data_IF_985476125886
#
_entry.id   IF_985476125886
#
_cell.length_a   1.000
_cell.length_b   1.000
_cell.length_c   1.000
_cell.angle_alpha   90.00
_cell.angle_beta   90.00
_cell.angle_gamma   90.00
#
_symmetry.space_group_name_H-M   'P 1'
#
loop_
_entity.id
_entity.type
_entity.pdbx_description
1 polymer ?
#
# COMPACT_ATOMS: atom_id res chain seq x y z
N UNK A 1 27.60 34.38 -16.81
CA UNK A 1 27.93 35.16 -15.45
C UNK A 1 27.05 35.24 -13.94
N UNK A 2 26.09 34.46 -14.28
CA UNK A 2 25.23 34.16 -12.97
C UNK A 2 26.27 32.77 -12.38
N UNK A 3 26.33 31.64 -12.71
CA UNK A 3 26.99 30.38 -11.96
C UNK A 3 28.66 30.86 -11.47
N UNK A 4 29.10 31.88 -11.51
CA UNK A 4 30.55 32.17 -10.83
C UNK A 4 29.72 33.04 -9.43
N UNK A 5 29.11 33.66 -9.40
CA UNK A 5 28.06 34.48 -8.72
C UNK A 5 27.79 33.67 -7.05
N UNK A 6 27.27 32.58 -7.20
CA UNK A 6 26.99 31.45 -6.12
C UNK A 6 28.05 31.39 -5.58
N UNK A 7 28.94 30.18 -5.89
CA UNK A 7 29.98 29.64 -5.60
C UNK A 7 30.72 30.55 -4.98
N UNK A 8 31.23 32.38 -5.33
CA UNK A 8 32.16 33.29 -4.73
C UNK A 8 31.32 33.46 -3.38
N UNK A 9 30.01 33.69 -3.46
CA UNK A 9 28.99 33.99 -2.45
C UNK A 9 29.35 33.28 -1.03
N UNK A 10 28.90 31.89 -1.55
CA UNK A 10 29.85 31.12 -0.06
C UNK A 10 31.02 30.79 -0.09
N UNK A 11 32.16 30.87 -0.89
CA UNK A 11 33.17 30.71 -0.21
C UNK A 11 33.42 32.49 0.51
N UNK A 12 33.09 33.06 0.53
CA UNK A 12 32.53 34.56 1.40
C UNK A 12 32.22 33.90 2.39
N UNK A 13 30.93 33.49 2.49
CA UNK A 13 30.16 33.48 3.62
C UNK A 13 30.77 31.81 4.42
N UNK A 14 31.17 31.04 3.60
CA UNK A 14 32.49 29.90 4.54
C UNK A 14 33.36 30.92 5.33
N UNK A 15 33.81 31.52 4.97
CA UNK A 15 35.67 32.13 5.15
C UNK A 15 35.26 33.32 6.45
N UNK A 16 34.46 34.26 6.38
CA UNK A 16 33.48 34.55 7.27
C UNK A 16 32.84 33.88 8.51
N UNK A 17 32.10 33.39 8.34
CA UNK A 17 31.65 31.91 9.40
C UNK A 17 32.58 31.79 10.36
N UNK A 18 33.82 31.83 9.71
CA UNK A 18 35.15 30.76 10.57
C UNK A 18 35.19 32.27 11.44
N UNK A 19 35.25 33.41 11.28
CA UNK A 19 35.53 34.85 12.18
C UNK A 19 35.18 34.56 13.61
N UNK A 20 36.20 34.67 14.43
CA UNK A 20 35.83 34.71 16.48
C UNK A 20 35.09 36.13 16.58
N UNK A 21 35.61 37.14 15.47
CA UNK A 21 34.88 38.85 15.64
C UNK A 21 33.87 39.10 15.22
N UNK A 22 33.06 37.76 14.63
CA UNK A 22 31.17 37.89 14.00
C UNK A 22 30.48 38.81 14.79
N UNK A 23 30.09 40.35 14.82
CA UNK A 23 29.18 40.08 15.53
C UNK A 23 27.91 39.57 15.25
N UNK A 24 26.96 39.81 16.12
CA UNK A 24 25.38 39.11 15.68
C UNK A 24 24.53 39.81 14.51
N UNK A 25 24.62 40.86 14.24
CA UNK A 25 24.35 41.84 12.82
C UNK A 25 24.66 41.23 12.22
N UNK A 26 25.96 40.97 11.96
CA UNK A 26 27.11 40.35 10.83
C UNK A 26 26.69 39.01 10.86
N UNK A 27 26.27 38.31 11.43
CA UNK A 27 25.99 36.92 11.22
C UNK A 27 24.49 37.11 10.84
N UNK A 28 23.35 37.25 10.92
CA UNK A 28 22.00 37.75 10.36
C UNK A 28 22.33 38.09 9.06
N UNK A 29 23.40 39.15 8.57
CA UNK A 29 23.62 38.88 7.57
C UNK A 29 24.08 38.38 6.57
N UNK A 30 24.99 37.24 7.07
CA UNK A 30 25.38 36.47 6.75
C UNK A 30 24.13 35.32 5.95
N UNK A 31 23.64 34.97 7.16
CA UNK A 31 22.52 34.13 7.13
C UNK A 31 21.36 34.49 6.05
N UNK A 32 21.20 35.95 5.71
CA UNK A 32 19.89 36.58 5.02
C UNK A 32 21.60 35.83 3.30
N UNK A 33 22.43 36.36 3.48
CA UNK A 33 23.03 36.47 1.87
C UNK A 33 23.43 34.44 1.16
N UNK A 34 23.35 33.59 2.45
CA UNK A 34 23.33 32.11 2.32
C UNK A 34 22.15 32.11 2.09
N UNK A 35 20.55 32.27 2.42
CA UNK A 35 19.53 32.01 2.49
C UNK A 35 19.17 32.50 0.25
N UNK A 36 19.67 33.60 0.01
CA UNK A 36 19.70 34.29 -0.85
C UNK A 36 20.29 33.59 -1.97
N UNK A 37 21.57 33.12 -1.59
CA UNK A 37 22.51 32.14 -2.53
C UNK A 37 21.36 30.87 -2.73
N UNK A 38 21.04 30.19 -1.82
CA UNK A 38 20.51 29.08 -2.19
C UNK A 38 19.32 29.07 -2.84
N UNK A 39 18.91 30.47 -2.56
CA UNK A 39 17.32 30.86 -3.83
C UNK A 39 18.11 31.07 -5.35
N UNK A 40 18.97 31.07 -5.44
CA UNK A 40 19.75 31.72 -6.89
C UNK A 40 20.08 30.26 -7.36
N UNK A 41 20.71 29.40 -6.88
CA UNK A 41 20.81 27.92 -6.84
C UNK A 41 19.86 27.09 -7.42
N UNK A 42 18.68 27.70 -6.35
CA UNK A 42 17.48 26.80 -6.66
C UNK A 42 16.21 27.29 -8.29
N UNK A 43 16.52 28.64 -8.44
CA UNK A 43 16.16 28.90 -9.85
C UNK A 43 16.99 28.23 -10.83
N UNK A 44 18.36 28.73 -10.55
CA UNK A 44 19.23 27.50 -11.37
C UNK A 44 18.56 25.96 -11.93
N UNK A 45 18.49 25.56 -10.95
CA UNK A 45 18.30 24.08 -10.96
C UNK A 45 17.00 24.08 -11.67
N UNK A 46 16.14 24.67 -11.20
CA UNK A 46 14.60 24.90 -11.65
C UNK A 46 14.58 25.04 -13.57
N UNK A 47 15.36 25.79 -13.91
CA UNK A 47 16.14 25.77 -15.14
C UNK A 47 16.50 25.00 -15.66
N UNK A 48 17.47 24.24 -15.40
CA UNK A 48 18.59 22.95 -15.39
C UNK A 48 17.22 21.81 -16.08
N UNK A 49 16.85 21.28 -14.70
CA UNK A 49 15.85 20.58 -15.11
C UNK A 49 14.55 20.67 -15.90
N UNK A 50 15.45 19.23 -17.28
CA UNK A 50 14.45 19.55 -18.41
C UNK A 50 14.16 17.89 -18.76
N UNK A 51 14.80 16.89 -18.29
CA UNK A 51 14.87 15.27 -18.69
C UNK A 51 15.59 14.83 -17.56
N UNK A 52 15.49 13.48 -17.46
CA UNK A 52 16.00 12.77 -16.56
C UNK A 52 17.43 12.49 -16.42
N UNK A 53 18.26 13.09 -17.28
CA UNK A 53 20.10 13.51 -17.06
C UNK A 53 20.43 14.37 -16.38
N UNK A 54 19.45 15.08 -15.96
CA UNK A 54 19.20 16.42 -15.05
C UNK A 54 18.75 15.47 -13.42
N UNK A 55 18.69 14.62 -12.98
CA UNK A 55 18.69 13.86 -11.70
C UNK A 55 19.70 13.91 -11.05
N UNK A 56 20.86 13.85 -11.45
CA UNK A 56 22.08 14.09 -10.97
C UNK A 56 22.16 15.42 -10.06
N UNK A 57 22.02 16.73 -10.43
CA UNK A 57 21.95 17.95 -10.28
C UNK A 57 21.09 17.80 -9.07
N UNK A 58 20.14 17.69 -8.97
CA UNK A 58 18.80 17.52 -8.42
C UNK A 58 19.28 16.69 -6.73
N UNK A 59 19.73 15.48 -7.02
CA UNK A 59 20.27 14.59 -6.07
C UNK A 59 21.77 15.77 -5.00
N UNK A 60 22.40 16.31 -5.82
CA UNK A 60 23.70 17.45 -5.55
C UNK A 60 23.11 18.30 -4.66
N UNK A 61 21.96 19.09 -5.57
CA UNK A 61 21.57 20.03 -4.66
C UNK A 61 20.62 19.61 -3.38
N UNK A 62 19.70 18.17 -2.93
CA UNK A 62 19.33 18.05 -2.44
C UNK A 62 20.50 17.38 -1.12
N UNK A 63 21.94 17.22 -1.51
CA UNK A 63 22.81 17.13 -0.16
C UNK A 63 23.41 17.81 0.14
N UNK A 64 23.31 19.19 -0.45
CA UNK A 64 24.37 20.72 -0.38
C UNK A 64 23.53 21.60 0.26
N UNK A 65 22.59 21.75 0.03
CA UNK A 65 21.38 22.74 0.62
C UNK A 65 20.96 22.73 2.07
N UNK A 66 20.87 23.62 2.57
CA UNK A 66 20.03 23.34 3.97
C UNK A 66 18.95 23.75 4.28
N UNK A 67 18.05 24.70 3.59
CA UNK A 67 16.81 25.44 3.73
C UNK A 67 15.93 24.63 3.46
N UNK A 68 15.44 23.91 4.53
CA UNK A 68 14.06 22.77 4.19
C UNK A 68 13.24 23.19 2.89
N UNK A 69 12.19 24.74 2.53
CA UNK A 69 11.72 24.97 1.93
C UNK A 69 11.99 24.40 0.12
N UNK A 70 13.71 24.91 0.02
CA UNK A 70 13.78 24.85 -1.36
C UNK A 70 14.38 23.52 -1.81
N UNK A 71 14.59 22.61 -0.78
CA UNK A 71 14.61 21.00 -1.09
C UNK A 71 13.36 20.04 -0.82
N UNK A 72 12.03 20.73 -0.19
CA UNK A 72 10.81 20.08 -0.46
C UNK A 72 10.22 20.17 -1.94
N UNK A 73 11.01 21.60 -2.03
CA UNK A 73 10.50 21.98 -3.88
C UNK A 73 11.24 21.27 -4.47
N UNK A 74 12.68 21.07 -4.18
CA UNK A 74 13.48 20.60 -4.98
C UNK A 74 13.08 18.71 -5.35
N UNK A 75 12.42 18.45 -4.12
CA UNK A 75 11.94 17.25 -4.44
C UNK A 75 10.54 17.14 -5.28
N UNK A 76 9.67 17.50 -5.27
CA UNK A 76 8.80 18.13 -5.91
C UNK A 76 9.29 17.88 -7.43
N UNK A 77 10.09 18.30 -7.98
CA UNK A 77 10.36 18.46 -9.16
C UNK A 77 11.55 17.54 -9.43
N UNK A 78 11.56 16.80 -8.53
CA UNK A 78 12.34 15.12 -8.38
C UNK A 78 10.55 14.16 -9.31
N UNK A 79 9.49 14.53 -8.67
CA UNK A 79 8.16 13.82 -9.23
C UNK A 79 8.15 13.16 -10.93
N UNK A 80 8.21 14.27 -11.32
CA UNK A 80 8.13 14.00 -12.75
C UNK A 80 8.45 12.66 -13.29
N UNK A 81 9.80 12.86 -13.08
CA UNK A 81 11.32 12.09 -13.71
C UNK A 81 11.53 10.28 -12.84
N UNK A 82 10.63 10.17 -11.61
CA UNK A 82 10.32 8.95 -11.03
C UNK A 82 10.05 8.48 -11.42
N UNK A 83 9.17 8.45 -12.59
CA UNK A 83 7.56 8.07 -13.39
C UNK A 83 7.96 6.76 -13.91
N UNK A 84 8.63 6.27 -14.03
CA UNK A 84 9.03 4.96 -14.24
C UNK A 84 10.20 4.17 -13.39
N UNK A 85 10.16 3.48 -12.35
CA UNK A 85 11.01 2.55 -11.62
C UNK A 85 10.37 1.20 -12.01
N UNK A 86 11.45 1.01 -12.88
CA UNK A 86 11.31 -0.67 -13.21
C UNK A 86 12.12 -1.69 -12.14
N UNK A 87 11.86 -2.55 -11.41
CA UNK A 87 11.84 -3.85 -10.50
C UNK A 87 12.32 -4.69 -11.53
N UNK A 88 13.20 -5.92 -11.39
CA UNK A 88 13.33 -6.65 -12.38
C UNK A 88 13.99 -7.70 -11.16
N UNK A 89 13.34 -9.33 -11.43
CA UNK A 89 14.19 -10.27 -10.76
C UNK A 89 13.60 -11.46 -11.99
N UNK A 90 14.55 -12.39 -11.83
CA UNK A 90 14.37 -13.92 -13.03
C UNK A 90 12.93 -13.86 -13.04
N UNK A 91 11.88 -14.10 -12.15
CA UNK A 91 10.77 -14.41 -12.13
C UNK A 91 9.35 -13.26 -12.21
N UNK A 92 10.23 -12.18 -12.11
CA UNK A 92 9.40 -10.66 -12.42
C UNK A 92 9.57 -9.46 -12.70
N UNK A 93 8.92 -8.89 -13.15
CA UNK A 93 8.91 -7.36 -13.45
C UNK A 93 7.83 -6.57 -13.15
N UNK A 94 8.24 -5.49 -11.92
CA UNK A 94 7.15 -4.58 -11.55
C UNK A 94 7.55 -2.91 -12.08
N UNK A 95 6.40 -2.44 -12.54
CA UNK A 95 6.55 -1.30 -13.29
C UNK A 95 6.22 0.13 -12.11
N UNK A 96 6.53 1.10 -11.86
CA UNK A 96 6.09 2.25 -11.01
C UNK A 96 6.06 3.72 -11.54
N UNK A 97 5.07 3.86 -11.34
CA UNK A 97 4.62 5.71 -11.27
C UNK A 97 4.60 6.17 -10.22
N UNK A 98 5.14 7.01 -10.07
CA UNK A 98 5.18 8.28 -8.84
C UNK A 98 5.02 7.26 -7.48
N UNK A 99 6.01 6.16 -7.81
CA UNK A 99 6.12 5.25 -6.33
C UNK A 99 4.73 4.32 -6.31
N UNK A 100 3.69 4.31 -7.21
CA UNK A 100 2.89 3.97 -7.22
C UNK A 100 2.80 2.64 -8.36
N UNK A 101 2.51 0.96 -7.90
CA UNK A 101 2.44 -0.44 -9.38
C UNK A 101 1.67 0.16 -9.90
N UNK A 102 2.29 0.25 -11.31
CA UNK A 102 1.17 0.62 -12.32
C UNK A 102 0.83 -0.86 -12.93
N UNK A 103 2.11 -2.03 -13.17
CA UNK A 103 1.46 -2.97 -13.80
C UNK A 103 3.17 -3.57 -12.88
N UNK A 104 2.69 -5.27 -13.28
CA UNK A 104 3.44 -6.71 -13.13
C UNK A 104 3.47 -7.28 -13.70
N UNK A 105 4.49 -7.83 -14.14
CA UNK A 105 4.63 -9.65 -14.68
C UNK A 105 5.73 -10.39 -13.81
N UNK A 106 4.72 -11.55 -13.90
CA UNK A 106 5.21 -12.87 -13.32
C UNK A 106 5.27 -14.38 -13.60
N UNK A 107 6.08 -14.60 -13.77
CA UNK A 107 6.32 -15.98 -14.70
C UNK A 107 6.94 -16.84 -13.64
N UNK A 108 5.89 -17.80 -13.48
CA UNK A 108 5.97 -18.92 -12.44
C UNK A 108 5.95 -20.61 -13.72
N UNK A 109 5.89 -21.58 -12.97
CA UNK A 109 5.84 -22.86 -13.93
C UNK A 109 4.56 -22.94 -14.56
N UNK A 110 3.30 -21.85 -13.46
CA UNK A 110 1.98 -21.99 -14.04
C UNK A 110 1.70 -21.38 -15.55
N UNK A 111 2.47 -20.63 -15.68
CA UNK A 111 2.47 -19.86 -16.23
C UNK A 111 3.09 -18.39 -16.15
N UNK A 112 2.41 -17.46 -17.50
CA UNK A 112 3.27 -15.89 -17.23
C UNK A 112 1.66 -14.95 -16.78
N UNK A 113 1.66 -14.35 -16.07
CA UNK A 113 0.59 -13.41 -15.46
C UNK A 113 1.19 -12.32 -15.60
N UNK A 114 0.75 -11.13 -16.25
CA UNK A 114 0.30 -10.13 -16.32
C UNK A 114 -0.70 -9.45 -15.59
N UNK A 115 -0.56 -8.00 -14.51
CA UNK A 115 -1.31 -7.45 -13.44
C UNK A 115 -0.94 -5.96 -13.73
N UNK A 116 -2.39 -5.42 -14.29
CA UNK A 116 -2.34 -3.69 -14.32
C UNK A 116 -3.38 -3.18 -13.08
N UNK A 117 -2.25 -2.12 -12.68
CA UNK A 117 -3.01 -1.49 -11.20
C UNK A 117 -3.83 -0.16 -11.69
N UNK A 118 -4.73 0.25 -11.04
CA UNK A 118 -5.64 1.66 -11.24
C UNK A 118 -6.12 2.33 -10.47
N UNK A 119 -5.92 3.28 -10.21
CA UNK A 119 -5.86 4.50 -8.74
C UNK A 119 -6.63 5.03 -9.34
N UNK A 120 -7.38 5.88 -7.84
CA UNK A 120 -8.31 7.23 -8.27
C UNK A 120 -7.53 8.40 -7.68
N UNK A 121 -8.19 9.49 -7.65
CA UNK A 121 -7.06 10.65 -7.60
C UNK A 121 -6.43 11.13 -6.13
N UNK A 122 -7.43 10.46 -5.02
CA UNK A 122 -6.75 9.79 -3.63
C UNK A 122 -5.42 9.06 -3.40
N UNK A 123 -5.05 8.27 -4.78
CA UNK A 123 -4.36 6.86 -4.70
C UNK A 123 -4.76 5.78 -4.14
N UNK A 124 -5.95 5.52 -3.89
CA UNK A 124 -6.66 4.56 -3.30
C UNK A 124 -6.70 3.45 -4.91
N UNK A 125 -6.49 1.74 -4.83
CA UNK A 125 -5.92 0.85 -5.77
C UNK A 125 -7.85 0.44 -5.72
N UNK A 126 -8.32 1.18 -7.09
CA UNK A 126 -9.63 0.94 -7.16
C UNK A 126 -9.74 0.06 -7.93
N UNK A 127 -9.14 -0.53 -9.25
CA UNK A 127 -9.22 -1.66 -10.10
C UNK A 127 -7.49 -2.56 -10.62
N UNK A 128 -8.05 -3.84 -10.98
CA UNK A 128 -6.54 -4.45 -11.01
C UNK A 128 -7.21 -5.49 -12.24
N UNK A 129 -6.00 -5.86 -13.37
CA UNK A 129 -6.72 -6.54 -14.51
C UNK A 129 -5.26 -7.63 -14.46
N UNK A 130 -6.28 -8.73 -14.12
CA UNK A 130 -4.85 -9.48 -14.40
C UNK A 130 -5.09 -10.67 -15.46
N UNK A 131 -4.11 -10.71 -16.06
CA UNK A 131 -4.06 -11.73 -17.54
C UNK A 131 -2.91 -12.88 -17.11
N UNK A 132 -3.68 -14.57 -16.99
CA UNK A 132 -2.47 -15.66 -17.34
C UNK A 132 -2.79 -15.82 -18.46
N UNK A 133 -1.32 -16.24 -19.03
CA UNK A 133 -1.08 -16.67 -20.05
C UNK A 133 -0.55 -18.07 -20.07
N UNK A 134 -0.86 -19.65 -20.92
CA UNK A 134 -0.38 -20.93 -20.57
C UNK A 134 -0.04 -21.38 -21.93
N UNK A 135 1.01 -21.43 -22.38
CA UNK A 135 1.83 -22.09 -23.74
C UNK A 135 1.43 -21.42 -24.48
N UNK A 136 1.21 -19.94 -24.44
CA UNK A 136 1.02 -19.01 -25.10
C UNK A 136 -0.06 -18.36 -25.55
N UNK A 137 -0.80 -19.07 -24.72
CA UNK A 137 -2.61 -18.79 -25.14
C UNK A 137 -3.39 -18.29 -23.75
N UNK A 138 -3.90 -17.04 -23.93
CA UNK A 138 -4.53 -16.20 -22.75
C UNK A 138 -5.44 -17.97 -22.18
N UNK A 139 -5.03 -17.83 -20.79
CA UNK A 139 -5.70 -19.20 -20.04
C UNK A 139 -6.91 -18.45 -18.96
N UNK A 140 -6.49 -17.45 -18.40
CA UNK A 140 -7.49 -16.73 -17.58
C UNK A 140 -7.40 -14.95 -17.33
N UNK A 141 -8.69 -14.79 -17.10
CA UNK A 141 -8.49 -13.01 -17.02
C UNK A 141 -9.81 -12.55 -15.82
N UNK A 142 -9.04 -11.78 -14.90
CA UNK A 142 -9.85 -11.32 -13.86
C UNK A 142 -9.69 -10.33 -13.70
N UNK A 143 -10.78 -9.55 -13.33
CA UNK A 143 -10.45 -8.10 -12.94
C UNK A 143 -11.36 -7.80 -11.71
N UNK A 144 -10.83 -7.65 -10.47
CA UNK A 144 -11.13 -6.55 -9.43
C UNK A 144 -11.32 -5.31 -9.48
N UNK A 145 -12.81 -4.47 -8.74
CA UNK A 145 -12.84 -3.42 -8.87
C UNK A 145 -13.32 -3.12 -7.30
N UNK A 146 -13.12 -2.11 -6.92
CA UNK A 146 -13.33 -1.77 -5.42
C UNK A 146 -13.73 -0.24 -5.03
N UNK A 147 -14.82 -0.20 -3.95
CA UNK A 147 -15.31 0.72 -3.64
C UNK A 147 -14.81 0.98 -1.93
N UNK A 148 -14.38 2.35 -1.90
CA UNK A 148 -13.79 3.23 -0.50
C UNK A 148 -14.90 4.02 0.25
N UNK A 149 -15.07 4.27 0.86
CA UNK A 149 -15.68 4.96 2.31
C UNK A 149 -14.95 6.38 2.09
N UNK A 150 -15.50 7.58 2.23
CA UNK A 150 -14.83 8.85 2.55
C UNK A 150 -13.73 8.93 3.07
N UNK A 151 -13.35 7.84 4.35
CA UNK A 151 -12.59 7.95 5.17
C UNK A 151 -11.11 6.99 4.47
N UNK A 152 -11.42 6.00 3.31
CA UNK A 152 -10.40 5.28 2.27
C UNK A 152 -10.71 3.82 2.89
N UNK A 153 -11.54 3.40 3.47
CA UNK A 153 -11.84 1.77 4.04
C UNK A 153 -12.68 1.44 2.39
N UNK A 154 -12.05 0.35 2.26
CA UNK A 154 -12.48 -0.53 1.43
C UNK A 154 -13.80 -1.43 1.66
N UNK A 155 -14.88 -0.68 1.20
CA UNK A 155 -16.34 -1.34 1.70
C UNK A 155 -16.57 -2.35 0.69
N UNK A 156 -16.35 -2.30 -0.45
CA UNK A 156 -17.12 -3.03 -1.32
C UNK A 156 -15.71 -3.98 -2.52
N UNK A 157 -16.00 -5.35 -3.07
CA UNK A 157 -14.66 -5.31 -3.62
C UNK A 157 -15.45 -6.66 -4.44
N UNK A 158 -15.38 -6.58 -5.78
CA UNK A 158 -15.81 -7.22 -7.17
C UNK A 158 -15.10 -8.27 -7.93
N UNK A 159 -14.91 -9.28 -7.79
CA UNK A 159 -14.00 -9.83 -8.80
C UNK A 159 -14.78 -10.15 -9.93
N UNK A 160 -14.04 -9.95 -11.16
CA UNK A 160 -14.81 -10.33 -12.81
C UNK A 160 -13.96 -11.43 -12.91
N UNK A 161 -15.06 -11.70 -13.93
CA UNK A 161 -14.16 -12.55 -15.26
C UNK A 161 -14.81 -11.58 -16.51
N UNK A 162 -13.86 -10.79 -17.08
CA UNK A 162 -14.17 -9.62 -17.91
C UNK A 162 -14.65 -10.61 -19.26
N UNK A 163 -14.62 -11.69 -19.59
CA UNK A 163 -14.51 -12.23 -20.62
C UNK A 163 -15.97 -12.56 -21.18
N UNK A 164 -16.38 -13.42 -19.88
CA UNK A 164 -17.88 -13.49 -19.53
C UNK A 164 -18.70 -13.04 -18.92
N UNK A 165 -17.95 -11.78 -18.33
CA UNK A 165 -19.31 -10.97 -17.56
C UNK A 165 -19.75 -11.61 -16.03
N UNK A 166 -19.21 -12.68 -15.72
CA UNK A 166 -19.21 -13.19 -14.86
C UNK A 166 -18.58 -12.59 -13.59
N UNK A 167 -19.58 -12.87 -12.29
CA UNK A 167 -18.71 -12.51 -11.09
C UNK A 167 -17.65 -13.67 -10.52
N UNK A 168 -16.89 -13.66 -9.93
CA UNK A 168 -16.29 -14.86 -9.03
C UNK A 168 -16.79 -14.80 -8.04
N UNK A 169 -16.63 -13.69 -7.27
CA UNK A 169 -17.21 -13.53 -5.69
C UNK A 169 -17.34 -11.86 -5.69
N UNK A 170 -17.94 -11.14 -4.71
CA UNK A 170 -18.50 -10.32 -4.42
C UNK A 170 -18.04 -9.87 -2.73
N UNK A 171 -17.12 -8.89 -2.32
CA UNK A 171 -16.90 -8.80 -0.80
C UNK A 171 -17.43 -7.38 -0.72
N UNK A 172 -18.17 -7.40 0.70
CA UNK A 172 -19.14 -6.01 1.52
C UNK A 172 -18.52 -6.36 2.46
N UNK A 173 -17.95 -5.35 2.97
CA UNK A 173 -17.24 -4.73 4.60
C UNK A 173 -18.21 -3.86 5.39
N UNK A 174 -18.33 -4.51 6.48
CA UNK A 174 -18.86 -2.94 7.29
C UNK A 174 -18.11 -2.24 8.09
N UNK A 175 -18.04 -1.37 8.16
CA UNK A 175 -16.70 -0.82 9.21
C UNK A 175 -17.43 0.56 10.60
N UNK A 176 -16.98 0.13 11.36
CA UNK A 176 -17.55 0.34 12.70
C UNK A 176 -16.90 2.06 12.65
N UNK A 177 -17.72 2.91 13.74
CA UNK A 177 -17.37 4.39 13.88
C UNK A 177 -15.98 4.70 13.92
N UNK A 178 -15.11 3.46 14.61
CA UNK A 178 -13.73 3.46 15.03
C UNK A 178 -12.43 3.53 13.78
N UNK A 179 -13.55 3.04 12.71
CA UNK A 179 -12.51 2.38 11.51
C UNK A 179 -12.01 0.95 11.17
N UNK A 180 -12.58 0.07 12.26
CA UNK A 180 -12.41 -1.29 12.39
C UNK A 180 -13.23 -1.58 11.65
N UNK A 181 -12.81 -3.06 10.86
CA UNK A 181 -14.11 -3.98 10.45
C UNK A 181 -14.91 -4.65 11.25
N UNK A 182 -15.86 -4.42 11.29
CA UNK A 182 -16.95 -5.02 12.56
C UNK A 182 -17.35 -6.66 11.35
N UNK A 183 -17.75 -6.47 10.35
CA UNK A 183 -18.19 -7.45 9.58
C UNK A 183 -17.65 -7.91 8.35
N UNK A 184 -17.47 -8.48 7.28
CA UNK A 184 -17.04 -9.15 6.15
C UNK A 184 -18.00 -10.23 5.64
N UNK A 185 -18.68 -10.42 4.48
CA UNK A 185 -19.41 -10.79 3.36
C UNK A 185 -18.62 -11.05 2.52
N UNK A 186 -18.64 -12.09 2.01
CA UNK A 186 -17.91 -12.96 0.84
C UNK A 186 -19.16 -13.37 -0.26
N UNK A 187 -19.57 -13.30 -1.07
CA UNK A 187 -20.69 -13.97 -1.80
C UNK A 187 -20.05 -14.58 -3.34
N UNK A 188 -19.87 -15.57 -3.41
CA UNK A 188 -19.58 -16.90 -4.60
C UNK A 188 -20.76 -16.72 -5.56
N UNK A 189 -20.01 -16.98 -6.62
CA UNK A 189 -20.73 -16.75 -8.26
C UNK A 189 -22.08 -18.42 -7.91
N UNK A 190 -21.38 -19.26 -7.37
CA UNK A 190 -21.93 -20.57 -6.98
C UNK A 190 -23.08 -20.72 -5.84
N UNK A 191 -23.40 -19.34 -5.29
CA UNK A 191 -24.54 -19.10 -4.74
C UNK A 191 -23.84 -19.26 -3.10
N UNK A 192 -22.50 -19.81 -2.92
CA UNK A 192 -22.01 -19.81 -1.65
C UNK A 192 -21.95 -18.23 -0.59
N UNK A 193 -21.83 -18.25 0.69
CA UNK A 193 -21.87 -17.20 0.76
C UNK A 193 -20.75 -17.66 2.26
N UNK A 194 -19.70 -16.45 2.79
CA UNK A 194 -19.21 -16.87 4.29
C UNK A 194 -19.36 -15.22 4.98
N UNK A 195 -19.82 -15.59 5.91
CA UNK A 195 -19.68 -14.30 7.12
C UNK A 195 -19.16 -14.34 8.25
N UNK A 196 -17.93 -12.94 7.98
CA UNK A 196 -16.97 -13.12 8.81
C UNK A 196 -17.34 -12.11 9.95
N UNK A 197 -17.74 -12.34 10.78
CA UNK A 197 -17.31 -11.22 12.20
C UNK A 197 -15.62 -10.50 13.25
N UNK A 198 -15.50 -9.92 13.31
CA UNK A 198 -14.68 -8.80 14.20
C UNK A 198 -15.26 -8.93 15.46
N UNK A 199 -14.16 -8.41 16.34
CA UNK A 199 -14.19 -7.68 17.66
C UNK A 199 -13.38 -6.08 17.48
N UNK A 200 -14.04 -5.17 18.13
CA UNK A 200 -12.98 -3.85 18.16
C UNK A 200 -11.44 -4.03 18.18
N UNK A 201 -10.83 -4.88 18.56
CA UNK A 201 -9.51 -5.17 18.16
C UNK A 201 -8.82 -5.69 16.58
N UNK A 202 -9.93 -6.19 16.05
CA UNK A 202 -9.89 -6.80 14.58
C UNK A 202 -9.73 -8.57 14.23
N UNK A 203 -9.79 -9.09 15.32
CA UNK A 203 -9.58 -10.18 16.04
C UNK A 203 -10.67 -11.19 15.54
N UNK A 204 -10.92 -12.07 14.80
CA UNK A 204 -11.65 -12.63 13.80
C UNK A 204 -13.12 -13.49 14.75
N UNK A 205 -13.48 -12.46 15.42
CA UNK A 205 -14.62 -14.05 16.32
C UNK A 205 -15.44 -14.76 15.95
N UNK A 206 -16.09 -14.70 14.67
CA UNK A 206 -16.95 -15.63 13.80
C UNK A 206 -17.00 -15.71 12.47
N UNK A 207 -16.69 -16.85 12.20
CA UNK A 207 -17.28 -17.18 10.64
C UNK A 207 -18.71 -17.65 10.17
N UNK A 208 -19.29 -17.95 9.19
CA UNK A 208 -20.36 -18.94 9.03
C UNK A 208 -20.52 -18.78 7.57
N UNK A 209 -20.70 -19.64 7.30
CA UNK A 209 -20.94 -20.33 5.32
C UNK A 209 -21.82 -20.60 5.36
N UNK A 210 -22.91 -20.77 4.55
CA UNK A 210 -23.78 -21.21 4.03
C UNK A 210 -23.33 -21.68 2.37
N UNK A 211 -24.44 -22.22 1.99
CA UNK A 211 -24.83 -22.73 0.59
C UNK A 211 -25.53 -21.99 -0.12
N UNK A 212 -25.96 -22.20 -1.60
CA UNK A 212 -26.46 -21.17 -2.23
C UNK A 212 -28.19 -21.14 -1.61
N UNK A 213 -28.41 -22.31 -1.16
CA UNK A 213 -29.86 -22.04 -0.30
C UNK A 213 -30.02 -21.18 0.83
N UNK A 214 -28.95 -20.84 1.13
CA UNK A 214 -28.90 -20.08 2.66
C UNK A 214 -28.86 -20.65 3.79
N UNK A 215 -28.63 -22.21 3.68
CA UNK A 215 -28.20 -23.46 4.49
C UNK A 215 -27.02 -23.16 5.28
N UNK A 216 -26.90 -22.94 6.52
CA UNK A 216 -25.25 -22.94 7.00
C UNK A 216 -24.68 -24.56 7.08
N UNK A 217 -23.78 -24.43 6.62
CA UNK A 217 -22.73 -25.48 6.35
C UNK A 217 -21.78 -25.55 6.85
N UNK A 218 -21.03 -25.09 7.96
CA UNK A 218 -20.23 -24.64 8.48
C UNK A 218 -19.87 -23.30 9.40
N UNK A 219 -19.34 -23.35 10.27
CA UNK A 219 -19.44 -22.37 11.63
C UNK A 219 -17.82 -22.67 12.38
N UNK A 220 -17.41 -21.04 12.95
CA UNK A 220 -16.47 -21.22 13.60
C UNK A 220 -16.88 -20.24 14.57
N UNK A 221 -16.11 -20.31 15.87
CA UNK A 221 -16.19 -19.33 16.76
C UNK A 221 -15.28 -18.74 17.84
N UNK A 222 -14.51 -18.07 17.53
CA UNK A 222 -13.59 -17.74 18.28
C UNK A 222 -13.58 -17.03 19.92
N UNK A 223 -12.57 -17.25 21.06
CA UNK A 223 -12.28 -16.51 21.84
C UNK A 223 -11.08 -15.68 22.31
N UNK A 224 -11.02 -14.75 22.73
CA UNK A 224 -9.40 -13.86 22.88
C UNK A 224 -9.42 -13.57 24.36
N UNK A 225 -8.45 -13.39 24.90
CA UNK A 225 -8.15 -13.13 25.99
C UNK A 225 -7.88 -11.41 25.85
N UNK A 226 -7.86 -10.37 27.14
CA UNK A 226 -7.53 -9.54 27.18
C UNK A 226 -6.16 -8.75 26.16
N UNK A 227 -5.14 -9.39 26.05
CA UNK A 227 -4.32 -9.51 24.98
C UNK A 227 -4.29 -9.88 23.67
N UNK A 228 -5.70 -10.03 23.42
CA UNK A 228 -6.00 -10.44 22.35
C UNK A 228 -5.11 -11.84 21.97
N UNK A 229 -4.54 -12.91 22.62
CA UNK A 229 -4.35 -14.30 22.29
C UNK A 229 -5.18 -14.95 22.65
N UNK A 230 -5.70 -15.96 21.10
CA UNK A 230 -6.52 -16.61 21.21
C UNK A 230 -6.94 -18.12 22.70
N UNK A 231 -7.81 -18.27 23.17
CA UNK A 231 -8.29 -18.93 24.72
C UNK A 231 -9.16 -20.14 23.88
N UNK A 232 -10.12 -19.91 22.73
CA UNK A 232 -10.60 -21.00 22.33
C UNK A 232 -10.87 -20.81 20.68
N UNK A 233 -10.73 -21.95 20.17
CA UNK A 233 -12.00 -22.09 19.06
C UNK A 233 -12.93 -23.09 18.97
N UNK A 234 -13.77 -23.01 18.48
CA UNK A 234 -15.07 -23.61 18.15
C UNK A 234 -15.36 -24.06 16.94
N UNK A 235 -15.30 -25.27 16.04
CA UNK A 235 -15.68 -25.10 14.45
C UNK A 235 -16.70 -26.49 14.72
N UNK A 236 -18.04 -26.67 14.17
CA UNK A 236 -18.71 -26.97 13.92
C UNK A 236 -18.92 -27.07 11.47
N UNK A 237 -18.97 -28.43 11.69
CA UNK A 237 -18.89 -28.50 10.05
C UNK A 237 -20.51 -29.61 9.50
N UNK A 238 -21.27 -28.95 8.90
CA UNK A 238 -22.89 -29.21 9.49
C UNK A 238 -22.86 -29.58 7.59
N UNK A 239 -21.75 -30.09 6.82
CA UNK A 239 -22.45 -30.79 5.43
C UNK A 239 -23.12 -32.22 5.43
N UNK A 240 -22.83 -32.73 6.91
CA UNK A 240 -23.35 -34.09 7.53
C UNK A 240 -24.69 -34.29 8.12
N UNK A 241 -25.42 -32.79 8.39
CA UNK A 241 -26.24 -33.05 9.14
C UNK A 241 -27.67 -33.64 8.39
N UNK A 242 -27.71 -34.08 7.06
CA UNK A 242 -29.05 -34.81 6.67
C UNK A 242 -28.44 -36.42 6.43
N UNK A 243 -27.40 -37.27 6.57
CA UNK A 243 -27.25 -38.14 6.88
C UNK A 243 -27.36 -38.69 8.36
N UNK A 244 -27.30 -39.59 9.22
CA UNK A 244 -28.03 -39.91 9.96
C UNK A 244 -26.31 -39.89 11.26
N UNK A 245 -25.36 -39.11 10.53
CA UNK A 245 -24.05 -39.19 10.97
C UNK A 245 -23.37 -37.66 11.12
N UNK A 246 -23.74 -37.84 12.69
CA UNK A 246 -22.51 -36.12 13.62
C UNK A 246 -22.00 -35.34 13.18
N UNK A 247 -22.67 -34.29 13.45
CA UNK A 247 -22.43 -32.91 13.42
C UNK A 247 -20.84 -33.54 14.24
N UNK A 248 -20.12 -33.46 13.63
CA UNK A 248 -18.02 -32.68 13.87
C UNK A 248 -18.24 -31.24 14.11
N UNK A 249 -18.30 -31.84 15.70
CA UNK A 249 -17.73 -30.17 16.46
C UNK A 249 -16.52 -30.38 17.07
N UNK A 250 -15.41 -29.59 16.74
CA UNK A 250 -14.15 -30.06 17.46
C UNK A 250 -14.26 -28.40 18.67
N UNK A 251 -13.56 -28.68 19.22
CA UNK A 251 -13.56 -27.40 20.52
C UNK A 251 -12.05 -27.58 20.89
N UNK A 252 -11.27 -26.40 20.75
CA UNK A 252 -9.41 -25.92 21.01
C UNK A 252 -9.76 -25.36 22.00
N UNK A 253 -8.95 -25.65 23.50
CA UNK A 253 -8.95 -24.32 24.47
C UNK A 253 -7.13 -24.17 24.31
N UNK A 254 -6.91 -23.01 24.29
CA UNK A 254 -5.51 -22.67 24.54
C UNK A 254 -5.37 -21.86 26.20
N UNK A 255 -4.02 -22.12 26.66
CA UNK A 255 -3.28 -21.64 27.88
C UNK A 255 -1.89 -21.28 27.73
N UNK A 256 -1.91 -20.34 28.03
CA UNK A 256 -1.01 -19.30 27.85
C UNK A 256 -0.16 -19.28 29.58
N UNK A 257 1.28 -19.44 29.93
CA UNK A 257 2.08 -19.19 30.49
C UNK A 257 2.15 -17.45 31.09
N UNK A 258 2.90 -17.14 31.93
CA UNK A 258 3.18 -15.68 32.06
C UNK A 258 3.75 -14.86 31.56
N UNK A 259 4.27 -15.53 30.04
CA UNK A 259 5.47 -14.95 29.35
C UNK A 259 5.01 -14.66 28.30
N UNK A 260 3.71 -15.44 27.78
CA UNK A 260 2.94 -15.52 26.63
C UNK A 260 3.19 -16.93 25.75
N UNK A 261 3.54 -17.79 26.19
CA UNK A 261 3.86 -19.03 25.64
C UNK A 261 2.75 -19.93 25.64
N UNK A 262 2.52 -20.62 24.21
CA UNK A 262 1.51 -21.85 24.70
C UNK A 262 1.77 -22.63 25.73
N UNK A 263 1.01 -23.41 26.47
CA UNK A 263 1.62 -24.30 27.08
C UNK A 263 0.82 -25.41 27.06
#
# INVERSE_FOLDING_TARGET
>A
REKGNATAIRQIIDEYKQSPYLTSTARTHLDELEYLSEKADFELLKAAIVNSESLSMLQDFLCTHKYKEFRDQANALRTPFILQTIISTPTSVKYYNGGRLIKSAENDSTGNTSTTYSYDDKGQLISTLSLTVKNGQPSNEIQTNRLYDPQGHCIFEVQTNPKTKTDLYRRTRRIGTDGSIESDSLKYTDGRVIISSYNKQGLLTETKEYNKNGELQAYTANKYDDKGRLISSQHQNLLFANSSDQIISQKDAYEYDKYGYLT
#
